data_IF_966037206709
#
_entry.id   IF_966037206709
#
_cell.length_a   1.000
_cell.length_b   1.000
_cell.length_c   1.000
_cell.angle_alpha   90.00
_cell.angle_beta   90.00
_cell.angle_gamma   90.00
#
_symmetry.space_group_name_H-M   'P 1'
#
loop_
_entity.id
_entity.type
_entity.pdbx_description
1 polymer ?
#
# COMPACT_ATOMS: atom_id res chain seq x y z
N UNK A 1 34.44 -3.27 1.68
CA UNK A 1 34.70 -4.49 0.68
C UNK A 1 33.32 -4.09 -0.31
N UNK A 2 34.18 -4.08 -1.41
CA UNK A 2 33.43 -2.93 -2.41
C UNK A 2 32.13 -3.68 -3.10
N UNK A 3 30.64 -2.49 -3.60
CA UNK A 3 30.03 -2.09 -3.93
C UNK A 3 29.74 -2.85 -5.41
N UNK A 4 30.74 -3.77 -5.89
CA UNK A 4 30.66 -4.13 -7.18
C UNK A 4 31.09 -5.63 -7.65
N UNK A 5 29.75 -6.09 -7.47
CA UNK A 5 30.06 -7.29 -8.60
C UNK A 5 28.73 -7.94 -8.47
N UNK A 6 27.59 -6.27 -9.03
CA UNK A 6 26.21 -7.53 -9.10
C UNK A 6 26.09 -8.13 -10.11
N UNK A 7 25.73 -9.16 -10.46
CA UNK A 7 25.88 -9.65 -11.43
C UNK A 7 25.14 -8.65 -12.83
N UNK A 8 25.41 -8.73 -13.93
CA UNK A 8 24.77 -7.51 -14.77
C UNK A 8 23.65 -8.58 -15.29
N UNK A 9 22.61 -8.38 -15.33
CA UNK A 9 21.41 -8.93 -16.13
C UNK A 9 21.50 -8.12 -17.38
N UNK A 10 21.89 -8.88 -18.69
CA UNK A 10 22.05 -8.06 -20.11
C UNK A 10 20.78 -9.09 -20.40
N UNK A 11 19.74 -7.94 -20.93
CA UNK A 11 19.05 -8.45 -21.69
C UNK A 11 18.85 -8.27 -23.41
N UNK A 12 20.22 -7.82 -23.76
CA UNK A 12 20.35 -7.36 -25.16
C UNK A 12 21.96 -7.90 -25.50
N UNK A 13 22.09 -9.44 -25.69
CA UNK A 13 22.84 -9.68 -26.64
C UNK A 13 22.46 -9.56 -28.21
N UNK A 14 22.09 -8.75 -28.64
CA UNK A 14 22.05 -8.76 -29.94
C UNK A 14 22.60 -6.76 -30.25
N UNK A 15 23.72 -6.77 -30.84
CA UNK A 15 24.15 -5.42 -31.79
C UNK A 15 23.51 -4.27 -31.07
N UNK A 16 23.99 -3.26 -30.58
CA UNK A 16 23.38 -2.02 -30.81
C UNK A 16 24.62 -1.10 -31.74
N UNK A 17 23.94 -0.40 -32.51
CA UNK A 17 24.44 0.92 -33.30
C UNK A 17 24.07 2.01 -33.01
N UNK A 18 24.76 2.89 -32.41
CA UNK A 18 25.04 4.35 -32.14
C UNK A 18 23.98 4.78 -32.53
N UNK A 19 23.50 5.94 -31.61
CA UNK A 19 24.05 7.55 -31.47
C UNK A 19 22.74 8.52 -30.91
N UNK A 20 23.06 9.34 -29.81
CA UNK A 20 22.65 10.14 -29.36
C UNK A 20 21.93 10.00 -27.53
N UNK A 21 21.93 11.33 -26.78
CA UNK A 21 21.11 11.27 -25.59
C UNK A 21 19.62 11.02 -25.59
N UNK A 22 19.29 9.64 -25.20
CA UNK A 22 17.62 9.43 -25.79
C UNK A 22 17.50 11.02 -24.25
N UNK A 23 16.37 11.49 -24.73
CA UNK A 23 15.46 12.23 -23.83
C UNK A 23 14.66 11.03 -23.28
N UNK A 24 15.24 10.69 -22.24
CA UNK A 24 14.57 9.85 -20.76
C UNK A 24 12.82 10.28 -21.02
N UNK A 25 12.00 9.57 -21.90
CA UNK A 25 11.01 9.81 -21.61
C UNK A 25 9.83 10.17 -20.22
N UNK A 26 10.05 10.85 -19.32
CA UNK A 26 9.30 10.72 -18.20
C UNK A 26 7.85 10.41 -17.95
N UNK A 27 7.60 9.59 -17.05
CA UNK A 27 5.80 9.65 -16.79
C UNK A 27 5.76 11.19 -16.18
N UNK A 28 4.52 11.83 -16.82
CA UNK A 28 4.13 13.05 -15.90
C UNK A 28 2.25 12.87 -15.99
N UNK A 29 1.69 13.44 -15.02
CA UNK A 29 0.39 13.36 -14.63
C UNK A 29 -0.59 13.63 -16.01
N UNK A 30 -1.40 13.09 -16.58
CA UNK A 30 -2.52 12.80 -17.57
C UNK A 30 -3.77 13.53 -17.62
N UNK A 31 -4.35 12.49 -16.35
CA UNK A 31 -5.84 12.59 -16.02
C UNK A 31 -5.88 12.41 -14.79
N UNK A 32 -6.79 12.80 -13.89
CA UNK A 32 -7.67 12.71 -12.70
C UNK A 32 -9.14 11.81 -12.62
N UNK A 33 -9.32 11.05 -12.47
CA UNK A 33 -10.04 10.51 -12.54
C UNK A 33 -11.45 10.02 -11.04
N UNK A 34 -12.29 10.49 -10.91
CA UNK A 34 -13.40 10.62 -9.76
C UNK A 34 -14.48 10.03 -9.76
N UNK A 35 -15.00 9.50 -8.73
CA UNK A 35 -16.15 8.49 -8.85
C UNK A 35 -16.53 7.15 -8.04
N UNK A 36 -15.39 6.79 -7.30
CA UNK A 36 -15.36 6.20 -5.89
C UNK A 36 -15.46 7.51 -4.61
N UNK A 37 -16.20 6.10 -3.70
CA UNK A 37 -16.44 7.13 -2.65
C UNK A 37 -15.06 6.20 -1.63
N UNK A 38 -14.90 5.20 -1.79
CA UNK A 38 -13.90 4.79 -0.79
C UNK A 38 -12.45 4.32 -1.77
N UNK A 39 -11.22 3.40 -0.83
CA UNK A 39 -10.29 3.44 -1.65
C UNK A 39 -10.66 2.59 -2.93
N UNK A 40 -9.55 2.84 -4.27
CA UNK A 40 -9.49 2.25 -5.14
C UNK A 40 -8.38 0.89 -4.98
N UNK A 41 -9.21 -0.27 -4.78
CA UNK A 41 -8.00 -1.45 -4.14
C UNK A 41 -7.49 -2.44 -5.50
N UNK A 42 -8.11 -2.05 -6.50
CA UNK A 42 -7.70 -2.70 -7.69
C UNK A 42 -7.93 -2.06 -9.39
N UNK A 43 -6.60 -2.55 -9.80
CA UNK A 43 -7.12 -2.12 -11.21
C UNK A 43 -6.54 -2.94 -11.90
N UNK A 44 -7.72 -2.96 -13.25
CA UNK A 44 -7.35 -3.81 -14.95
C UNK A 44 -7.07 -2.79 -15.95
N UNK A 45 -6.44 -2.94 -17.19
CA UNK A 45 -6.83 -2.46 -18.14
C UNK A 45 -6.59 -3.64 -19.30
N UNK A 46 -8.21 -3.47 -20.49
CA UNK A 46 -8.97 -3.79 -21.08
C UNK A 46 -7.16 -3.57 -22.69
N UNK A 47 -7.19 -4.31 -23.91
CA UNK A 47 -6.15 -3.76 -25.12
C UNK A 47 -7.21 -2.73 -25.77
N UNK A 48 -8.08 -2.45 -25.60
CA UNK A 48 -9.50 -1.43 -26.69
C UNK A 48 -8.71 -0.08 -25.71
N UNK A 49 -7.82 -0.19 -24.14
CA UNK A 49 -7.84 1.07 -24.13
C UNK A 49 -8.77 1.50 -22.71
N UNK A 50 -10.04 0.42 -22.57
CA UNK A 50 -10.54 0.67 -21.39
C UNK A 50 -10.02 0.26 -20.10
N UNK A 51 -9.90 0.93 -18.80
CA UNK A 51 -9.51 0.98 -17.63
C UNK A 51 -11.18 0.66 -16.71
N UNK A 52 -10.17 -0.46 -15.92
CA UNK A 52 -11.46 -0.74 -15.02
C UNK A 52 -10.71 -1.00 -13.57
N UNK A 53 -11.92 -0.30 -12.57
CA UNK A 53 -11.53 -0.06 -11.22
C UNK A 53 -12.27 -0.74 -10.50
N UNK A 54 -11.58 -1.28 -9.21
CA UNK A 54 -12.63 -1.89 -8.14
C UNK A 54 -12.09 -1.07 -7.20
N UNK A 55 -13.33 -0.76 -5.85
CA UNK A 55 -12.96 0.02 -5.00
C UNK A 55 -13.75 -0.68 -3.70
N UNK A 56 -13.28 -0.30 -2.67
CA UNK A 56 -14.08 -1.12 -1.11
C UNK A 56 -15.24 -0.15 -0.87
N UNK A 57 -15.80 0.45 -1.77
CA UNK A 57 -17.69 1.00 -1.54
C UNK A 57 -18.24 -0.11 -2.87
N UNK A 58 -17.78 -1.12 -3.20
CA UNK A 58 -18.56 -1.91 -3.36
C UNK A 58 -18.75 -1.67 -4.64
N UNK A 59 -17.85 -1.18 -5.52
CA UNK A 59 -18.28 -0.33 -7.50
C UNK A 59 -17.32 -1.55 -7.51
N UNK A 60 -17.14 -1.58 -8.75
CA UNK A 60 -16.54 -1.72 -10.20
C UNK A 60 -16.97 -0.72 -11.17
N UNK A 61 -15.92 0.06 -11.68
CA UNK A 61 -16.30 0.98 -12.88
C UNK A 61 -15.03 0.97 -14.38
N UNK A 62 -15.94 0.84 -15.34
CA UNK A 62 -14.79 0.94 -16.62
C UNK A 62 -14.96 2.51 -17.03
N UNK A 63 -14.10 3.13 -17.48
CA UNK A 63 -13.41 4.02 -17.94
C UNK A 63 -12.80 4.50 -19.13
N UNK A 64 -13.27 5.09 -19.85
CA UNK A 64 -12.72 5.22 -20.97
C UNK A 64 -12.03 6.38 -21.99
N UNK A 65 -11.11 6.56 -22.70
CA UNK A 65 -10.94 7.96 -23.57
C UNK A 65 -11.47 8.09 -24.46
N UNK A 66 -12.37 9.14 -24.70
CA UNK A 66 -13.00 9.44 -26.10
C UNK A 66 -11.92 9.54 -27.15
N UNK A 67 -12.65 9.43 -28.59
CA UNK A 67 -12.30 9.56 -29.30
C UNK A 67 -11.09 11.36 -29.58
N UNK A 68 -10.31 11.80 -30.05
CA UNK A 68 -9.45 12.70 -30.14
C UNK A 68 -10.32 13.58 -31.02
N UNK A 69 -10.89 14.65 -30.40
CA UNK A 69 -11.79 15.76 -31.08
C UNK A 69 -10.78 15.97 -32.57
N UNK A 70 -11.53 16.52 -33.53
CA UNK A 70 -11.05 16.96 -35.09
C UNK A 70 -10.40 18.15 -34.65
N UNK A 71 -10.16 19.27 -34.11
CA UNK A 71 -9.28 20.43 -33.88
C UNK A 71 -7.97 19.66 -33.38
N UNK A 72 -8.07 18.43 -33.07
CA UNK A 72 -6.48 17.80 -32.49
C UNK A 72 -6.31 17.63 -30.86
N UNK A 73 -7.46 18.42 -30.29
CA UNK A 73 -7.60 18.11 -28.69
C UNK A 73 -7.67 16.73 -28.22
N UNK A 74 -7.28 16.03 -27.60
CA UNK A 74 -7.28 14.50 -26.95
C UNK A 74 -8.17 14.32 -26.23
N UNK A 75 -8.92 13.09 -26.64
CA UNK A 75 -10.28 12.76 -25.25
C UNK A 75 -10.09 12.93 -24.30
N UNK A 76 -10.63 12.80 -23.45
CA UNK A 76 -11.36 13.18 -22.21
C UNK A 76 -11.86 11.51 -21.83
N UNK A 77 -11.32 10.88 -20.33
CA UNK A 77 -12.01 10.00 -19.54
C UNK A 77 -13.02 10.73 -18.99
N UNK A 78 -14.05 9.38 -19.29
CA UNK A 78 -15.38 9.11 -19.20
C UNK A 78 -15.84 7.95 -18.73
N UNK A 79 -16.27 7.78 -17.59
CA UNK A 79 -16.89 6.88 -16.82
C UNK A 79 -18.22 6.11 -18.09
N UNK A 80 -17.81 4.72 -17.86
CA UNK A 80 -18.72 4.42 -19.48
C UNK A 80 -19.91 3.42 -18.43
N UNK A 81 -19.27 2.72 -17.71
CA UNK A 81 -20.41 2.18 -16.71
C UNK A 81 -19.90 1.90 -15.23
N UNK A 82 -20.90 1.80 -14.38
CA UNK A 82 -20.51 1.13 -13.15
C UNK A 82 -21.37 -0.44 -12.59
N UNK A 83 -20.96 -1.05 -12.08
CA UNK A 83 -21.61 -2.26 -11.50
C UNK A 83 -21.36 -2.02 -9.76
N UNK A 84 -22.86 -2.30 -9.51
CA UNK A 84 -22.84 -2.71 -7.95
C UNK A 84 -22.51 -3.66 -7.20
N UNK A 85 -22.60 -3.76 -5.97
CA UNK A 85 -22.07 -5.45 -5.07
C UNK A 85 -20.93 -6.01 -5.23
N UNK A 86 -19.92 -5.17 -6.57
CA UNK A 86 -18.89 -6.44 -6.61
C UNK A 86 -17.87 -5.75 -5.91
N UNK A 87 -16.52 -6.19 -5.83
CA UNK A 87 -15.91 -6.46 -4.57
C UNK A 87 -14.04 -6.32 -5.21
N UNK A 88 -13.43 -5.79 -4.35
CA UNK A 88 -11.94 -4.93 -4.36
C UNK A 88 -11.01 -5.79 -5.52
N UNK A 89 -11.02 -6.78 -6.21
CA UNK A 89 -10.23 -7.68 -6.84
C UNK A 89 -10.88 -7.09 -8.17
N UNK A 90 -10.03 -7.06 -9.14
CA UNK A 90 -10.59 -6.90 -10.91
C UNK A 90 -9.62 -7.31 -11.57
N UNK A 91 -10.01 -8.18 -12.77
CA UNK A 91 -9.57 -9.22 -13.52
C UNK A 91 -10.05 -9.02 -15.02
N UNK A 92 -9.49 -8.30 -16.00
CA UNK A 92 -10.32 -8.46 -17.69
C UNK A 92 -9.62 -9.63 -18.50
N UNK A 93 -9.86 -10.33 -18.92
CA UNK A 93 -10.11 -11.08 -20.21
C UNK A 93 -11.03 -11.56 -20.86
N UNK A 94 -11.68 -11.33 -22.03
CA UNK A 94 -13.12 -10.76 -22.09
C UNK A 94 -14.25 -11.23 -21.05
N UNK A 95 -14.08 -11.42 -20.06
CA UNK A 95 -14.69 -11.52 -18.80
C UNK A 95 -14.32 -10.51 -17.55
N UNK A 96 -15.31 -9.66 -16.97
CA UNK A 96 -15.11 -8.78 -15.73
C UNK A 96 -14.92 -9.80 -14.28
N UNK A 97 -14.02 -10.24 -13.91
CA UNK A 97 -13.73 -11.33 -12.67
C UNK A 97 -13.77 -10.06 -11.27
N UNK A 98 -14.17 -10.59 -9.99
CA UNK A 98 -14.44 -9.48 -9.03
C UNK A 98 -13.92 -10.30 -8.33
N UNK A 99 -13.47 -9.92 -7.34
CA UNK A 99 -13.40 -10.45 -5.67
C UNK A 99 -13.57 -9.82 -4.54
N UNK A 100 -13.78 -10.27 -3.53
CA UNK A 100 -13.02 -9.57 -2.21
C UNK A 100 -13.77 -9.84 -1.05
N UNK A 101 -14.39 -9.06 0.32
CA UNK A 101 -14.21 -9.59 1.44
C UNK A 101 -16.10 -10.56 2.06
N UNK A 102 -16.95 -10.71 0.75
CA UNK A 102 -17.31 -12.03 1.18
C UNK A 102 -17.51 -13.23 0.73
N UNK A 103 -15.89 -13.39 0.48
CA UNK A 103 -15.00 -14.98 -0.51
C UNK A 103 -16.19 -14.87 -1.56
N UNK A 104 -17.08 -14.29 -2.23
CA UNK A 104 -17.19 -14.80 -3.35
C UNK A 104 -16.84 -14.33 -4.64
N UNK A 105 -16.74 -15.08 -5.76
CA UNK A 105 -16.09 -14.28 -6.94
C UNK A 105 -17.11 -14.13 -8.35
N UNK A 106 -17.04 -12.92 -8.55
CA UNK A 106 -17.89 -12.81 -9.83
C UNK A 106 -17.51 -12.61 -10.94
N UNK A 107 -18.14 -13.09 -12.05
CA UNK A 107 -17.90 -13.55 -13.48
C UNK A 107 -18.94 -12.50 -14.12
N UNK A 108 -18.78 -11.40 -14.27
CA UNK A 108 -19.26 -10.71 -15.92
C UNK A 108 -19.14 -11.10 -16.61
N UNK A 109 -19.76 -11.31 -18.20
CA UNK A 109 -19.84 -11.10 -19.32
C UNK A 109 -19.90 -9.48 -19.94
N UNK A 110 -18.91 -9.01 -20.20
CA UNK A 110 -18.92 -7.87 -20.80
C UNK A 110 -19.44 -8.00 -22.02
N UNK A 111 -19.59 -8.92 -23.07
CA UNK A 111 -20.03 -8.92 -24.24
C UNK A 111 -22.29 -9.31 -24.35
N UNK A 112 -22.16 -9.91 -23.09
CA UNK A 112 -23.49 -10.22 -22.79
C UNK A 112 -24.06 -9.55 -21.86
N UNK A 113 -24.36 -8.17 -21.48
CA UNK A 113 -24.49 -7.66 -20.17
C UNK A 113 -25.53 -8.17 -19.68
N UNK A 114 -26.43 -8.99 -20.07
CA UNK A 114 -28.00 -9.00 -19.63
C UNK A 114 -27.78 -10.34 -18.94
N UNK A 115 -27.02 -11.02 -19.53
CA UNK A 115 -26.56 -12.51 -18.64
C UNK A 115 -26.32 -11.98 -17.34
N UNK A 116 -27.10 -13.47 -16.44
CA UNK A 116 -26.71 -13.24 -15.17
C UNK A 116 -25.14 -13.31 -14.53
N UNK A 117 -24.35 -12.45 -13.67
CA UNK A 117 -23.30 -13.12 -13.35
C UNK A 117 -23.29 -14.44 -12.71
N UNK A 118 -21.76 -14.99 -12.95
CA UNK A 118 -21.71 -16.17 -12.53
C UNK A 118 -20.85 -15.94 -11.10
N UNK A 119 -21.34 -16.60 -9.91
CA UNK A 119 -20.43 -16.70 -8.76
C UNK A 119 -19.62 -17.83 -8.13
N UNK A 120 -18.15 -17.88 -8.50
CA UNK A 120 -17.72 -19.29 -7.67
C UNK A 120 -17.97 -19.13 -6.53
N UNK A 121 -18.15 -20.37 -5.89
CA UNK A 121 -18.45 -20.54 -4.41
C UNK A 121 -17.01 -21.74 -4.21
N UNK A 122 -16.58 -21.29 -3.24
CA UNK A 122 -15.37 -22.19 -2.51
C UNK A 122 -14.41 -21.68 -1.45
N UNK A 123 -14.28 -20.44 -1.46
CA UNK A 123 -13.09 -19.31 -0.73
C UNK A 123 -13.76 -19.45 0.68
N UNK A 124 -12.91 -19.35 1.81
CA UNK A 124 -13.69 -19.51 3.27
C UNK A 124 -13.39 -17.90 3.72
N UNK A 125 -12.60 -16.96 2.94
CA UNK A 125 -12.79 -15.88 3.19
C UNK A 125 -12.07 -14.66 2.19
N UNK A 126 -12.11 -13.98 3.00
CA UNK A 126 -11.60 -12.21 1.65
C UNK A 126 -11.25 -13.34 0.47
N UNK A 127 -11.54 -12.94 -1.12
CA UNK A 127 -10.28 -12.91 -2.35
C UNK A 127 -9.28 -11.56 -2.64
N UNK A 128 -8.39 -11.55 -2.69
CA UNK A 128 -7.61 -10.73 -2.90
C UNK A 128 -6.94 -10.29 -4.35
N UNK A 129 -7.04 -11.80 -4.67
CA UNK A 129 -5.99 -11.02 -6.33
C UNK A 129 -6.70 -12.41 -7.38
N UNK A 130 -7.09 -12.16 -8.17
CA UNK A 130 -7.49 -12.61 -9.70
C UNK A 130 -6.55 -12.34 -10.90
N UNK A 131 -6.64 -13.96 -11.51
CA UNK A 131 -5.47 -13.69 -12.20
C UNK A 131 -6.10 -14.92 -13.24
N UNK A 132 -5.78 -14.83 -14.78
CA UNK A 132 -6.58 -15.37 -15.70
C UNK A 132 -5.87 -15.83 -16.67
N UNK A 133 -5.95 -17.60 -17.36
CA UNK A 133 -4.94 -18.03 -18.30
C UNK A 133 -5.00 -16.91 -19.59
N UNK A 134 -3.80 -17.41 -20.37
CA UNK A 134 -3.84 -16.22 -21.27
C UNK A 134 -4.80 -16.81 -22.28
N UNK A 135 -5.83 -18.10 -22.44
CA UNK A 135 -6.74 -18.69 -23.07
C UNK A 135 -8.61 -17.96 -22.61
N UNK A 136 -7.88 -17.07 -21.42
CA UNK A 136 -9.90 -17.17 -21.05
C UNK A 136 -10.36 -18.06 -20.15
N UNK A 137 -9.90 -19.47 -20.75
CA UNK A 137 -10.66 -21.04 -19.73
C UNK A 137 -10.64 -20.85 -18.14
N UNK A 138 -9.04 -20.55 -17.70
CA UNK A 138 -8.83 -20.76 -16.54
C UNK A 138 -8.68 -19.41 -15.45
N UNK A 139 -9.82 -19.59 -14.43
CA UNK A 139 -9.11 -18.05 -13.20
C UNK A 139 -8.19 -18.74 -12.26
N UNK A 140 -7.19 -17.95 -11.72
CA UNK A 140 -6.64 -18.24 -11.05
C UNK A 140 -7.18 -17.20 -9.93
N UNK A 141 -7.28 -17.52 -8.59
CA UNK A 141 -7.43 -16.88 -7.24
C UNK A 141 -6.90 -17.22 -5.82
N UNK A 142 -6.47 -16.13 -5.14
CA UNK A 142 -6.15 -16.30 -3.56
C UNK A 142 -6.96 -15.38 -2.58
N UNK A 143 -6.78 -16.02 -1.22
CA UNK A 143 -7.52 -15.53 -0.60
C UNK A 143 -6.66 -15.61 0.99
N UNK A 144 -7.34 -14.80 1.78
CA UNK A 144 -6.53 -15.06 3.30
C UNK A 144 -7.15 -16.41 3.66
N UNK A 145 -7.90 -17.25 3.51
CA UNK A 145 -8.22 -18.31 3.91
C UNK A 145 -6.80 -19.25 3.64
N UNK A 146 -5.97 -19.00 3.47
CA UNK A 146 -4.62 -19.27 3.19
C UNK A 146 -4.51 -20.62 1.94
N UNK A 147 -5.44 -20.23 1.17
CA UNK A 147 -5.36 -21.24 -0.28
C UNK A 147 -5.27 -20.15 -0.99
N UNK A 148 -5.14 -21.01 -2.64
CA UNK A 148 -5.43 -20.12 -3.88
C UNK A 148 -6.00 -21.08 -4.63
N UNK A 149 -6.65 -21.05 -5.67
CA UNK A 149 -7.85 -22.00 -6.03
C UNK A 149 -7.87 -21.55 -7.53
N UNK A 150 -7.93 -22.83 -8.93
CA UNK A 150 -7.75 -22.96 -9.76
C UNK A 150 -9.54 -23.28 -10.37
N UNK A 151 -10.30 -22.61 -11.12
CA UNK A 151 -11.61 -22.46 -11.72
C UNK A 151 -11.43 -22.54 -12.99
N UNK A 152 -12.46 -23.16 -13.61
CA UNK A 152 -12.82 -23.34 -14.93
C UNK A 152 -13.93 -22.36 -15.36
N UNK A 153 -13.84 -21.25 -15.93
CA UNK A 153 -14.83 -20.11 -16.24
C UNK A 153 -15.67 -20.41 -17.10
N UNK A 154 -15.91 -21.52 -18.09
CA UNK A 154 -17.28 -21.53 -18.16
C UNK A 154 -18.30 -22.62 -17.49
N UNK A 155 -17.90 -23.73 -16.99
CA UNK A 155 -18.77 -24.50 -15.80
C UNK A 155 -18.96 -23.64 -14.08
N UNK A 156 -17.19 -22.85 -13.86
CA UNK A 156 -17.86 -22.12 -13.12
C UNK A 156 -17.27 -23.44 -11.86
N UNK A 157 -16.44 -24.28 -12.38
CA UNK A 157 -15.70 -25.62 -11.56
C UNK A 157 -14.81 -25.12 -10.40
N UNK A 158 -14.13 -25.28 -9.39
CA UNK A 158 -13.52 -25.82 -9.06
C UNK A 158 -12.29 -26.80 -9.27
N UNK A 159 -11.70 -26.42 -10.17
CA UNK A 159 -10.50 -27.52 -10.49
C UNK A 159 -9.79 -28.16 -9.75
N UNK A 160 -8.83 -26.84 -8.99
CA UNK A 160 -8.00 -27.37 -7.84
C UNK A 160 -7.79 -26.49 -6.69
N UNK A 161 -7.72 -26.95 -5.76
CA UNK A 161 -7.01 -26.20 -4.38
C UNK A 161 -5.61 -26.02 -4.08
N UNK A 162 -5.26 -24.93 -3.85
CA UNK A 162 -3.78 -25.16 -4.07
C UNK A 162 -3.38 -25.26 -2.70
N UNK A 163 -2.96 -26.04 -1.69
CA UNK A 163 -2.67 -26.12 -0.16
C UNK A 163 -1.02 -25.92 0.05
N UNK A 164 -0.67 -25.34 0.83
CA UNK A 164 0.85 -25.44 1.71
C UNK A 164 1.01 -23.73 1.97
N UNK A 165 0.15 -22.61 1.73
CA UNK A 165 1.05 -21.50 2.52
C UNK A 165 -0.09 -21.57 3.93
N UNK A 166 1.28 -20.98 4.68
CA UNK A 166 0.51 -20.69 5.77
C UNK A 166 -0.07 -19.45 6.55
N UNK A 167 -0.21 -18.50 5.49
CA UNK A 167 -1.05 -17.40 5.65
C UNK A 167 -1.77 -16.79 4.60
N UNK A 168 -2.66 -15.40 4.03
CA UNK A 168 -2.98 -15.02 3.12
C UNK A 168 -2.11 -15.26 1.79
N UNK A 169 -2.93 -15.67 0.76
CA UNK A 169 -2.28 -15.36 -0.50
C UNK A 169 -2.58 -14.15 -1.28
N UNK A 170 -2.36 -13.26 -1.42
CA UNK A 170 -2.14 -11.87 -1.86
C UNK A 170 -2.00 -11.92 -3.20
N UNK A 171 -1.40 -12.30 -3.98
CA UNK A 171 -1.50 -12.47 -5.63
C UNK A 171 -1.06 -13.54 -6.22
N UNK A 172 -2.00 -13.98 -7.45
CA UNK A 172 -1.70 -15.17 -8.19
C UNK A 172 -1.38 -14.90 -9.70
N UNK A 173 -0.78 -15.50 -10.07
CA UNK A 173 0.09 -15.18 -11.63
C UNK A 173 -0.16 -16.42 -12.25
N UNK A 174 -1.00 -16.06 -13.19
CA UNK A 174 -0.94 -17.52 -14.19
C UNK A 174 0.23 -17.54 -15.46
N UNK A 175 1.02 -18.45 -15.55
CA UNK A 175 2.26 -18.54 -16.40
C UNK A 175 1.49 -19.63 -17.62
N UNK A 176 1.60 -19.12 -18.79
CA UNK A 176 1.66 -19.94 -19.78
C UNK A 176 2.14 -20.09 -21.55
N UNK A 177 3.50 -20.40 -20.83
CA UNK A 177 4.87 -20.69 -21.49
C UNK A 177 4.78 -22.00 -21.77
N UNK A 178 5.83 -22.02 -23.24
CA UNK A 178 5.77 -23.40 -22.86
C UNK A 178 7.11 -24.08 -22.51
N UNK A 179 6.22 -25.34 -22.12
CA UNK A 179 6.35 -25.90 -20.91
C UNK A 179 6.32 -25.99 -19.35
N UNK A 180 5.76 -24.58 -19.28
CA UNK A 180 5.67 -24.06 -18.09
C UNK A 180 3.58 -24.21 -18.07
N UNK A 181 3.19 -24.58 -19.10
CA UNK A 181 1.40 -24.51 -18.82
C UNK A 181 0.83 -24.24 -18.15
N UNK A 182 -0.20 -24.24 -17.46
CA UNK A 182 -1.42 -24.27 -16.34
C UNK A 182 -0.46 -24.01 -15.04
N UNK A 183 0.67 -23.55 -14.99
CA UNK A 183 1.35 -23.10 -13.96
C UNK A 183 1.25 -22.04 -13.12
N UNK A 184 0.31 -21.82 -11.69
CA UNK A 184 0.41 -20.56 -11.24
C UNK A 184 1.37 -20.37 -10.15
N UNK A 185 1.72 -18.82 -10.30
CA UNK A 185 2.66 -18.82 -9.39
C UNK A 185 1.74 -18.02 -8.52
N UNK A 186 1.92 -17.68 -6.91
CA UNK A 186 1.16 -17.09 -5.70
C UNK A 186 2.20 -16.69 -4.90
N UNK A 187 1.84 -15.58 -4.66
CA UNK A 187 2.26 -14.40 -3.80
C UNK A 187 1.67 -14.78 -1.76
N UNK A 188 2.69 -14.72 -1.28
CA UNK A 188 1.88 -15.18 0.54
C UNK A 188 2.69 -14.45 1.24
N UNK A 189 1.68 -13.65 2.47
CA UNK A 189 1.98 -13.37 3.77
C UNK A 189 3.08 -14.29 4.51
N UNK A 190 3.25 -15.16 4.24
CA UNK A 190 4.16 -16.04 4.82
C UNK A 190 5.80 -15.56 4.43
N UNK A 191 5.70 -14.97 3.54
CA UNK A 191 7.30 -14.48 3.07
C UNK A 191 7.30 -15.36 1.96
N UNK A 192 6.59 -16.52 1.24
CA UNK A 192 7.12 -17.14 0.51
C UNK A 192 6.32 -17.21 -1.06
N UNK A 193 6.71 -17.18 -2.42
CA UNK A 193 6.45 -17.81 -3.35
C UNK A 193 6.67 -19.23 -3.64
N UNK A 194 5.15 -19.53 -4.24
CA UNK A 194 4.64 -21.04 -4.79
C UNK A 194 4.84 -21.33 -6.28
N UNK A 195 4.99 -21.99 -6.75
CA UNK A 195 4.71 -22.43 -7.92
C UNK A 195 3.99 -23.62 -7.96
N UNK A 196 2.90 -23.21 -8.50
CA UNK A 196 1.91 -24.97 -9.16
C UNK A 196 1.65 -25.32 -10.07
N UNK A 197 0.98 -26.53 -10.17
CA UNK A 197 1.18 -27.43 -11.49
C UNK A 197 0.37 -28.71 -11.13
N UNK A 198 -0.68 -29.05 -11.64
CA UNK A 198 -1.73 -30.16 -11.27
C UNK A 198 -2.24 -30.53 -10.25
N UNK A 199 -2.09 -29.43 -9.18
CA UNK A 199 -2.47 -29.17 -7.95
C UNK A 199 -1.45 -29.09 -6.86
N UNK A 200 -0.38 -29.33 -7.51
CA UNK A 200 1.11 -29.85 -6.23
C UNK A 200 1.86 -28.70 -6.58
N UNK A 201 2.94 -28.48 -5.65
CA UNK A 201 3.74 -27.56 -5.70
C UNK A 201 4.75 -28.01 -6.52
N UNK A 202 5.22 -27.27 -7.24
CA UNK A 202 6.78 -27.35 -7.96
C UNK A 202 7.57 -26.50 -8.12
N UNK A 203 7.78 -24.78 -7.18
CA UNK A 203 8.91 -24.61 -6.88
C UNK A 203 8.45 -23.66 -5.78
N UNK A 204 9.19 -23.96 -5.18
CA UNK A 204 9.54 -22.58 -3.90
C UNK A 204 10.20 -21.94 -4.10
N UNK A 205 10.36 -20.66 -3.64
CA UNK A 205 10.85 -19.24 -4.15
C UNK A 205 11.42 -18.58 -2.33
N UNK A 206 12.49 -18.74 -2.25
CA UNK A 206 13.33 -17.97 -0.78
C UNK A 206 13.68 -17.00 -1.04
N UNK A 207 13.41 -15.59 -0.53
CA UNK A 207 14.26 -14.57 -0.38
C UNK A 207 13.95 -13.16 0.23
N UNK A 208 12.39 -13.25 0.00
CA UNK A 208 11.75 -12.39 0.99
C UNK A 208 11.43 -11.82 2.40
N UNK A 209 11.96 -11.25 2.81
CA UNK A 209 12.31 -11.24 4.41
C UNK A 209 10.97 -10.38 5.31
N UNK A 210 9.85 -10.34 4.37
CA UNK A 210 8.40 -9.83 4.90
C UNK A 210 7.39 -10.41 3.99
N UNK A 211 6.44 -10.73 4.42
CA UNK A 211 5.04 -10.68 3.38
C UNK A 211 5.09 -10.07 2.15
N UNK A 212 5.20 -11.20 0.98
CA UNK A 212 4.83 -11.04 -0.14
C UNK A 212 3.63 -10.43 -1.06
N UNK A 213 3.75 -9.27 -1.34
CA UNK A 213 2.13 -8.57 -1.87
C UNK A 213 1.72 -8.46 -3.26
N UNK A 214 2.85 -8.73 -4.65
CA UNK A 214 2.52 -8.23 -5.89
C UNK A 214 3.86 -9.21 -6.66
N UNK A 215 2.88 -10.06 -7.86
CA UNK A 215 3.56 -11.04 -8.91
C UNK A 215 3.62 -9.97 -10.01
N UNK A 216 4.87 -9.70 -10.98
CA UNK A 216 4.57 -9.31 -12.19
C UNK A 216 4.80 -10.34 -12.99
N UNK A 217 4.29 -10.95 -14.44
CA UNK A 217 5.21 -11.15 -15.52
C UNK A 217 5.66 -10.78 -16.04
N UNK A 218 7.68 -11.23 -16.25
CA UNK A 218 8.49 -10.11 -17.38
C UNK A 218 8.38 -11.06 -17.99
N UNK A 219 7.54 -10.20 -19.08
CA UNK A 219 7.44 -10.72 -20.98
C UNK A 219 8.38 -9.72 -21.64
N UNK A 220 9.54 -9.75 -21.70
CA UNK A 220 10.66 -9.04 -23.29
C UNK A 220 9.94 -10.03 -24.26
N UNK A 221 10.01 -9.17 -25.03
CA UNK A 221 9.74 -9.33 -26.37
C UNK A 221 11.01 -10.36 -26.51
N UNK A 222 11.94 -10.47 -25.86
CA UNK A 222 13.52 -11.60 -26.29
C UNK A 222 13.51 -12.18 -25.15
N UNK A 223 12.80 -12.85 -23.99
CA UNK A 223 12.64 -13.62 -22.91
C UNK A 223 11.78 -14.88 -23.39
N UNK A 224 12.62 -16.30 -23.29
CA UNK A 224 11.52 -17.59 -23.03
C UNK A 224 10.12 -16.80 -22.58
N UNK A 225 10.29 -16.00 -21.66
CA UNK A 225 8.96 -15.78 -21.14
C UNK A 225 8.83 -16.65 -19.29
N UNK A 226 10.07 -17.14 -18.66
CA UNK A 226 10.73 -17.55 -17.73
C UNK A 226 10.54 -17.00 -16.80
N UNK A 227 10.50 -15.16 -16.61
CA UNK A 227 10.76 -14.30 -15.58
C UNK A 227 9.39 -13.94 -15.13
N UNK A 228 9.63 -13.87 -13.99
CA UNK A 228 8.55 -12.83 -12.97
C UNK A 228 9.28 -12.23 -11.46
N UNK A 229 8.65 -10.79 -11.45
CA UNK A 229 8.60 -10.05 -10.66
C UNK A 229 8.06 -10.11 -9.21
N UNK A 230 8.30 -9.86 -8.24
CA UNK A 230 7.58 -10.31 -6.90
C UNK A 230 8.04 -8.98 -5.89
N UNK A 231 6.93 -8.67 -5.36
CA UNK A 231 7.55 -6.93 -4.38
C UNK A 231 6.57 -7.26 -2.94
N UNK A 232 7.22 -6.82 -2.23
CA UNK A 232 7.18 -7.46 -0.43
C UNK A 232 6.73 -5.90 -0.03
N UNK A 233 6.62 -6.03 1.67
CA UNK A 233 6.89 -5.66 2.53
C UNK A 233 8.06 -4.77 3.27
N UNK A 234 8.93 -5.84 2.91
CA UNK A 234 10.04 -5.50 3.05
C UNK A 234 10.97 -4.53 2.10
N UNK A 235 10.35 -3.98 1.50
CA UNK A 235 10.68 -2.52 0.67
C UNK A 235 12.12 -3.42 -0.92
N UNK A 236 11.44 -4.36 -1.30
CA UNK A 236 12.66 -5.13 -2.40
C UNK A 236 11.27 -5.47 -2.89
N UNK A 237 11.93 -5.28 -4.24
CA UNK A 237 11.47 -6.18 -5.56
C UNK A 237 12.58 -6.96 -5.97
N UNK A 238 11.79 -8.59 -6.37
CA UNK A 238 12.82 -9.84 -6.70
C UNK A 238 12.57 -10.20 -7.90
N UNK A 239 13.99 -10.22 -8.92
CA UNK A 239 13.33 -10.85 -10.18
C UNK A 239 13.67 -12.11 -10.23
N UNK A 240 12.99 -13.21 -10.53
CA UNK A 240 12.72 -14.33 -10.75
C UNK A 240 12.98 -15.01 -11.83
N UNK A 241 14.02 -16.20 -12.02
CA UNK A 241 13.21 -17.63 -12.96
C UNK A 241 13.05 -18.40 -12.71
N UNK A 242 11.46 -19.06 -13.33
CA UNK A 242 10.40 -19.60 -12.69
C UNK A 242 11.12 -21.33 -12.24
N UNK A 243 12.31 -21.52 -12.90
CA UNK A 243 13.21 -23.09 -12.10
C UNK A 243 13.63 -22.53 -10.85
N UNK A 244 13.53 -20.99 -10.21
CA UNK A 244 13.99 -21.14 -8.39
C UNK A 244 14.85 -19.95 -8.46
N UNK A 245 15.71 -19.65 -9.63
CA UNK A 245 16.79 -19.12 -9.98
C UNK A 245 16.54 -17.21 -9.11
N UNK A 246 17.38 -17.02 -8.83
CA UNK A 246 17.25 -15.42 -7.75
C UNK A 246 17.98 -14.82 -8.91
N UNK A 247 17.38 -13.53 -9.80
CA UNK A 247 18.04 -13.29 -10.95
C UNK A 247 18.53 -11.63 -10.07
N UNK A 248 18.09 -11.07 -9.72
CA UNK A 248 18.08 -9.54 -9.22
C UNK A 248 17.20 -9.55 -7.69
N UNK A 249 17.91 -7.88 -7.23
CA UNK A 249 16.75 -7.21 -6.25
C UNK A 249 16.88 -5.83 -6.38
N UNK A 250 15.92 -5.46 -6.70
CA UNK A 250 15.48 -4.13 -6.99
C UNK A 250 15.14 -3.29 -5.15
N UNK A 251 15.93 -2.31 -5.06
CA UNK A 251 15.83 -1.66 -3.66
C UNK A 251 15.54 -0.33 -3.88
N UNK A 252 14.90 -0.02 -3.33
CA UNK A 252 14.77 1.80 -3.35
C UNK A 252 12.97 2.39 -2.84
N UNK A 253 12.22 1.29 -2.31
CA UNK A 253 11.17 1.62 -1.21
C UNK A 253 11.55 1.63 -0.23
N UNK A 254 11.04 2.81 1.03
CA UNK A 254 11.59 3.00 2.57
C UNK A 254 10.07 2.29 2.69
N UNK A 255 9.34 1.29 2.79
CA UNK A 255 7.65 0.97 3.20
C UNK A 255 7.41 -0.03 2.04
N UNK A 256 6.45 -0.49 2.32
CA UNK A 256 5.64 -1.60 2.03
C UNK A 256 5.24 -1.55 0.44
N UNK A 257 5.49 -2.35 -0.65
CA UNK A 257 4.95 -2.22 -1.79
C UNK A 257 3.86 -3.14 -1.72
N UNK A 258 2.72 -2.21 -2.37
CA UNK A 258 1.53 -3.04 -2.91
C UNK A 258 1.60 -3.80 -4.09
N UNK A 259 1.96 -3.22 -5.06
CA UNK A 259 1.84 -2.94 -6.60
C UNK A 259 2.79 -2.96 -7.47
N UNK A 260 2.94 -4.06 -8.02
CA UNK A 260 3.82 -4.44 -9.30
C UNK A 260 3.31 -4.69 -10.39
N UNK A 261 3.67 -4.09 -11.70
CA UNK A 261 3.37 -4.31 -13.07
C UNK A 261 4.46 -4.19 -13.87
N UNK A 262 4.16 -4.78 -15.29
CA UNK A 262 5.57 -4.97 -16.24
C UNK A 262 4.44 -3.70 -17.07
N UNK A 263 5.48 -2.72 -17.42
CA UNK A 263 5.79 -1.84 -18.68
C UNK A 263 5.94 -2.58 -20.03
N UNK A 264 4.76 -2.43 -20.95
CA UNK A 264 5.06 -3.01 -22.34
C UNK A 264 6.24 -2.27 -22.75
N UNK A 265 7.04 -3.12 -23.71
CA UNK A 265 8.49 -3.10 -24.34
C UNK A 265 8.16 -2.16 -25.34
N UNK A 266 6.92 -1.99 -26.14
CA UNK A 266 6.55 -0.58 -27.15
C UNK A 266 6.62 0.55 -26.48
N UNK A 267 6.65 1.02 -24.72
CA UNK A 267 6.77 1.93 -24.49
C UNK A 267 8.11 1.96 -23.09
N UNK A 268 8.66 1.85 -23.38
CA UNK A 268 10.19 1.48 -22.87
C UNK A 268 10.15 0.47 -22.10
N UNK A 269 9.28 -0.12 -22.29
CA UNK A 269 9.51 -1.53 -20.95
C UNK A 269 9.88 -1.22 -19.90
N UNK A 270 10.04 -2.22 -19.37
CA UNK A 270 10.24 -2.51 -17.34
C UNK A 270 9.51 -2.62 -16.33
N UNK A 271 9.39 -2.22 -15.30
CA UNK A 271 8.65 -2.64 -14.20
C UNK A 271 8.12 -1.16 -13.65
N UNK A 272 7.06 -1.26 -12.98
CA UNK A 272 6.55 -0.13 -11.91
C UNK A 272 6.17 -0.64 -10.96
N UNK A 273 6.48 0.12 -9.62
CA UNK A 273 6.30 -0.54 -8.32
C UNK A 273 5.45 0.37 -7.85
N UNK A 274 4.70 0.57 -6.57
CA UNK A 274 3.91 1.57 -5.74
C UNK A 274 3.98 0.81 -4.49
N UNK A 275 3.31 1.99 -3.27
CA UNK A 275 3.10 1.36 -2.52
C UNK A 275 2.90 2.43 -0.73
N UNK A 276 3.07 2.20 0.02
CA UNK A 276 2.45 3.26 1.44
C UNK A 276 3.50 4.59 1.53
N UNK A 277 4.73 4.23 0.69
CA UNK A 277 5.39 5.80 0.55
C UNK A 277 4.69 6.91 -0.67
N UNK A 278 3.99 6.56 -1.26
CA UNK A 278 2.92 7.30 -2.29
C UNK A 278 4.14 7.59 -3.35
N UNK A 279 4.83 6.68 -4.06
CA UNK A 279 5.88 6.54 -4.69
C UNK A 279 5.30 5.51 -6.00
N UNK A 280 5.25 5.91 -6.79
CA UNK A 280 5.40 4.79 -8.36
C UNK A 280 7.00 4.91 -8.51
N UNK A 281 7.60 3.98 -8.21
CA UNK A 281 8.84 3.80 -8.95
C UNK A 281 8.72 3.12 -9.87
N UNK A 282 9.61 3.78 -11.05
CA UNK A 282 10.10 3.33 -12.96
C UNK A 282 11.09 2.69 -12.80
N UNK A 283 11.10 1.47 -12.77
CA UNK A 283 12.04 0.61 -13.23
C UNK A 283 12.72 0.22 -14.48
N UNK A 284 14.24 0.35 -14.97
CA UNK A 284 14.81 0.22 -16.31
C UNK A 284 14.44 -1.63 -16.66
N UNK A 285 14.34 -1.30 -17.91
CA UNK A 285 14.13 -2.92 -18.59
C UNK A 285 15.82 -3.65 -18.63
N UNK A 286 16.67 -2.92 -19.21
CA UNK A 286 17.72 -3.56 -19.35
C UNK A 286 18.60 -3.80 -18.08
N UNK A 287 19.04 -2.88 -17.46
CA UNK A 287 19.58 -2.79 -15.80
C UNK A 287 19.16 -3.47 -14.87
N UNK A 288 17.13 -3.29 -14.74
CA UNK A 288 16.78 -2.93 -13.40
C UNK A 288 16.95 -1.10 -12.70
N UNK A 289 17.66 -0.69 -13.27
CA UNK A 289 17.95 0.54 -12.37
C UNK A 289 16.89 1.47 -12.52
N UNK A 290 16.56 2.56 -10.97
CA UNK A 290 15.34 2.98 -10.87
C UNK A 290 15.32 4.30 -11.76
N UNK A 291 14.94 4.58 -12.91
CA UNK A 291 14.98 5.19 -14.21
C UNK A 291 14.01 6.63 -13.95
N UNK A 292 12.76 6.28 -12.39
CA UNK A 292 12.15 7.58 -12.00
C UNK A 292 11.14 7.41 -11.32
N UNK A 293 11.27 8.11 -9.99
CA UNK A 293 10.12 8.31 -8.69
C UNK A 293 9.26 9.18 -9.13
N UNK A 294 7.97 9.02 -9.56
CA UNK A 294 6.97 9.69 -9.18
C UNK A 294 6.05 9.45 -8.25
N UNK A 295 5.39 11.00 -7.37
CA UNK A 295 5.32 11.20 -6.16
C UNK A 295 3.60 11.42 -6.38
N UNK A 296 3.09 10.41 -6.08
CA UNK A 296 1.54 10.64 -5.73
C UNK A 296 0.97 11.15 -4.41
N UNK A 297 -0.22 12.39 -4.72
CA UNK A 297 -0.54 12.83 -3.80
C UNK A 297 -0.90 12.32 -2.51
N UNK A 298 -2.06 11.43 -2.99
CA UNK A 298 -2.58 10.46 -1.59
C UNK A 298 -0.97 9.42 -0.81
N UNK A 299 -0.71 9.65 0.28
CA UNK A 299 0.06 8.32 0.98
C UNK A 299 0.34 7.06 0.66
N UNK A 300 -0.82 6.11 0.06
CA UNK A 300 -1.10 5.31 0.04
C UNK A 300 -1.35 5.11 -1.32
N UNK A 301 -0.76 4.52 -2.38
CA UNK A 301 -1.23 3.73 -3.33
C UNK A 301 -1.02 2.50 -3.34
N UNK A 302 -2.47 1.82 -3.69
CA UNK A 302 -3.12 0.70 -3.75
C UNK A 302 -2.67 -0.37 -4.53
N UNK A 303 -2.89 -0.13 -5.95
CA UNK A 303 -3.18 -0.58 -7.11
C UNK A 303 -2.08 0.20 -8.27
N UNK A 304 -1.37 -0.44 -9.16
CA UNK A 304 -1.14 0.07 -10.49
C UNK A 304 -2.04 -1.27 -11.58
N UNK A 305 -2.11 -0.37 -12.66
CA UNK A 305 -2.10 -0.70 -13.76
C UNK A 305 -1.33 -0.33 -15.28
N UNK A 306 -0.81 -0.99 -16.12
CA UNK A 306 -0.46 -0.51 -17.28
C UNK A 306 -1.02 -0.57 -18.62
N UNK A 307 -2.04 0.57 -19.19
CA UNK A 307 -2.33 0.45 -19.96
C UNK A 307 -2.35 0.24 -21.30
N UNK A 308 -2.15 -0.22 -22.57
CA UNK A 308 -2.04 -0.77 -24.17
C UNK A 308 -0.78 -0.32 -24.61
N UNK A 309 -1.39 1.28 -24.43
CA UNK A 309 -0.56 2.39 -24.88
C UNK A 309 0.92 2.82 -23.83
N UNK A 310 1.06 2.05 -22.67
CA UNK A 310 1.79 2.42 -21.91
C UNK A 310 1.84 3.39 -20.88
N UNK A 311 0.81 4.22 -20.81
CA UNK A 311 0.19 5.14 -19.58
C UNK A 311 -0.17 4.00 -18.28
N UNK A 312 0.27 4.79 -17.78
CA UNK A 312 0.25 4.31 -16.03
C UNK A 312 -1.05 4.67 -15.04
N UNK A 313 -1.77 3.69 -14.98
CA UNK A 313 -3.02 4.16 -13.62
C UNK A 313 -2.40 3.86 -12.71
N UNK A 314 -3.00 4.20 -11.17
CA UNK A 314 -2.92 4.21 -9.60
C UNK A 314 -4.29 4.24 -9.05
N UNK A 315 -4.58 3.12 -8.22
CA UNK A 315 -5.81 3.67 -7.84
C UNK A 315 -5.33 3.89 -6.23
N UNK A 316 -5.78 4.80 -5.39
CA UNK A 316 -5.19 5.18 -4.18
C UNK A 316 -6.14 5.25 -2.98
N UNK A 317 -5.88 5.95 -1.79
CA UNK A 317 -6.71 5.75 -0.62
C UNK A 317 -6.98 7.36 -1.03
N UNK A 318 -7.07 8.00 -1.59
CA UNK A 318 -8.03 9.01 -1.69
C UNK A 318 -9.67 9.23 -2.99
N UNK A 319 -9.46 7.93 -2.81
CA UNK A 319 -10.81 7.58 -3.55
C UNK A 319 -10.64 8.07 -5.13
N UNK A 320 -9.11 7.90 -5.22
CA UNK A 320 -9.53 8.46 -6.83
C UNK A 320 -8.68 7.47 -7.68
N UNK A 321 -8.50 8.14 -8.94
CA UNK A 321 -7.78 7.11 -9.80
C UNK A 321 -6.74 8.12 -10.59
N UNK A 322 -4.97 8.10 -10.58
CA UNK A 322 -4.74 9.36 -11.13
C UNK A 322 -3.84 8.22 -12.51
N UNK A 323 -3.78 8.86 -13.53
CA UNK A 323 -3.49 8.49 -15.00
C UNK A 323 -1.73 9.29 -14.85
N UNK A 324 -1.00 8.87 -15.51
CA UNK A 324 0.23 8.83 -16.14
C UNK A 324 0.91 8.43 -17.39
N UNK A 325 1.48 9.74 -17.76
CA UNK A 325 1.37 9.37 -19.47
C UNK A 325 2.80 9.64 -19.74
N UNK A 326 4.23 8.83 -20.31
CA UNK A 326 5.16 8.92 -21.41
C UNK A 326 4.97 9.91 -22.76
N UNK A 327 3.83 9.84 -23.15
CA UNK A 327 3.56 10.56 -24.62
C UNK A 327 3.30 12.16 -24.31
N UNK A 328 4.36 12.63 -25.24
CA UNK A 328 4.57 14.09 -25.16
C UNK A 328 2.88 14.91 -25.45
N UNK A 329 2.37 14.81 -26.44
CA UNK A 329 0.80 15.05 -26.73
C UNK A 329 0.14 15.10 -25.85
N UNK A 330 0.20 13.66 -24.77
CA UNK A 330 -0.60 13.83 -23.33
C UNK A 330 -0.15 14.19 -21.97
N UNK A 331 1.21 14.48 -22.17
CA UNK A 331 1.59 15.78 -21.29
C UNK A 331 0.92 16.41 -20.69
N UNK A 332 -0.58 17.34 -20.88
CA UNK A 332 -0.67 18.30 -20.67
C UNK A 332 -2.36 17.75 -19.82
N UNK A 333 -1.86 17.42 -18.93
CA UNK A 333 -3.51 17.43 -18.20
C UNK A 333 -4.44 18.47 -17.91
N UNK A 334 -5.38 18.30 -18.11
CA UNK A 334 -6.07 20.01 -17.84
C UNK A 334 -5.89 20.56 -16.75
N UNK A 335 -6.22 21.65 -16.55
CA UNK A 335 -6.13 22.52 -15.45
C UNK A 335 -6.54 22.34 -14.12
N UNK A 336 -7.60 21.46 -13.98
CA UNK A 336 -8.51 21.09 -13.16
C UNK A 336 -7.34 19.91 -12.22
N UNK A 337 -6.89 19.11 -13.42
CA UNK A 337 -6.06 17.97 -12.82
C UNK A 337 -4.78 18.30 -12.06
N UNK A 338 -4.60 19.11 -12.74
CA UNK A 338 -2.86 19.93 -12.50
C UNK A 338 -3.06 20.57 -11.63
N UNK A 339 -4.06 21.17 -10.61
CA UNK A 339 -4.36 21.89 -9.69
C UNK A 339 -4.64 21.54 -8.33
N UNK A 340 -5.43 19.94 -8.59
CA UNK A 340 -5.34 18.93 -7.85
C UNK A 340 -4.35 17.83 -7.36
N UNK A 341 -3.56 17.85 -8.26
CA UNK A 341 -2.00 16.71 -7.81
C UNK A 341 -1.20 18.00 -7.40
N UNK A 342 -0.84 18.88 -7.54
CA UNK A 342 -0.50 20.18 -6.86
C UNK A 342 -0.87 20.54 -5.44
N UNK A 343 -1.64 20.33 -5.45
CA UNK A 343 -2.06 21.25 -4.13
C UNK A 343 -2.59 19.54 -3.40
N UNK A 344 -2.81 19.20 -4.00
CA UNK A 344 -2.50 17.62 -2.80
C UNK A 344 -0.96 17.01 -2.58
N UNK A 345 -0.06 17.47 -3.27
CA UNK A 345 1.33 17.08 -3.08
C UNK A 345 1.76 18.23 -1.73
N UNK A 346 1.35 19.17 -1.99
CA UNK A 346 1.60 20.79 -0.82
C UNK A 346 1.03 19.66 0.35
N UNK A 347 -0.49 19.35 0.34
CA UNK A 347 -0.78 19.04 1.54
C UNK A 347 -0.11 17.97 2.23
N UNK A 348 0.29 16.63 1.41
CA UNK A 348 1.08 15.76 1.95
C UNK A 348 2.51 16.00 2.35
N UNK A 349 3.40 16.89 1.75
CA UNK A 349 4.57 17.61 2.52
C UNK A 349 4.28 18.67 3.47
N UNK A 350 2.76 19.08 3.96
CA UNK A 350 2.30 19.97 5.17
C UNK A 350 2.17 18.78 6.39
N UNK A 351 1.54 18.03 5.97
CA UNK A 351 1.41 16.96 7.06
C UNK A 351 2.73 16.01 7.03
N UNK A 352 3.90 15.56 6.46
CA UNK A 352 4.97 15.21 6.65
C UNK A 352 5.98 15.74 7.61
N UNK A 353 5.62 17.32 7.44
CA UNK A 353 6.33 18.49 8.49
C UNK A 353 5.45 18.16 9.50
N UNK A 354 4.40 18.12 9.49
CA UNK A 354 3.46 18.35 11.22
C UNK A 354 3.77 16.70 11.80
N UNK A 355 3.80 15.83 11.13
CA UNK A 355 4.41 13.94 11.86
C UNK A 355 5.67 14.33 12.59
N UNK A 356 6.70 15.19 11.12
CA UNK A 356 8.09 15.22 11.62
C UNK A 356 8.42 16.46 13.10
N UNK A 357 7.44 17.01 13.07
CA UNK A 357 7.46 18.17 14.42
C UNK A 357 7.01 17.58 15.47
N UNK A 358 6.12 16.32 15.22
CA UNK A 358 5.31 15.91 16.44
C UNK A 358 6.34 14.29 16.56
N UNK A 359 7.18 13.71 15.83
CA UNK A 359 8.12 12.66 15.99
C UNK A 359 9.42 13.33 16.32
N UNK A 360 9.83 14.65 16.78
CA UNK A 360 10.74 15.98 17.10
C UNK A 360 10.06 15.90 19.03
N UNK A 361 9.12 15.65 19.28
CA UNK A 361 8.43 15.42 20.51
C UNK A 361 8.50 14.21 20.78
N UNK A 362 10.24 13.85 21.96
CA UNK A 362 9.74 12.21 22.62
C UNK A 362 8.16 12.01 23.08
N UNK A 363 8.65 10.84 22.09
CA UNK A 363 7.42 9.74 22.82
C UNK A 363 7.73 9.49 23.66
N UNK A 364 7.74 10.17 24.80
CA UNK A 364 8.52 9.45 26.31
C UNK A 364 6.86 9.95 27.35
N UNK A 365 6.63 9.32 28.31
CA UNK A 365 5.97 9.29 29.42
C UNK A 365 6.37 10.64 30.33
N UNK A 366 5.87 11.53 31.25
CA UNK A 366 6.58 12.28 31.66
C UNK A 366 7.47 12.39 32.11
N UNK A 367 8.49 12.73 32.38
CA UNK A 367 9.81 12.21 33.38
C UNK A 367 9.46 13.02 34.55
N UNK A 368 10.00 11.41 35.29
CA UNK A 368 10.33 11.91 36.54
C UNK A 368 11.67 12.47 36.96
N UNK A 369 11.61 13.61 37.14
CA UNK A 369 12.91 14.75 37.63
C UNK A 369 13.16 14.35 39.12
N UNK A 370 14.43 15.02 39.78
CA UNK A 370 14.39 14.79 41.16
C UNK A 370 14.43 16.10 41.73
N UNK A 371 14.81 16.01 43.09
CA UNK A 371 13.88 17.24 44.14
C UNK A 371 14.55 18.37 43.84
N UNK A 372 16.01 18.30 43.14
CA UNK A 372 17.00 19.25 42.64
C UNK A 372 16.28 20.02 41.91
N UNK A 373 15.20 19.40 41.03
CA UNK A 373 14.56 20.64 40.07
C UNK A 373 13.10 21.06 40.43
N UNK A 374 12.87 21.26 41.75
CA UNK A 374 12.30 22.06 42.55
C UNK A 374 12.46 23.33 42.80
N UNK A 375 14.29 23.79 42.68
CA UNK A 375 14.89 25.12 42.76
C UNK A 375 14.93 25.57 41.73
N UNK A 376 14.18 25.46 40.22
CA UNK A 376 13.88 25.87 39.73
C UNK A 376 12.89 26.33 39.13
N UNK A 377 12.13 28.18 39.22
CA UNK A 377 10.78 28.34 39.41
C UNK A 377 9.90 27.86 38.43
N UNK A 378 8.77 27.64 38.36
CA UNK A 378 7.96 27.43 37.24
C UNK A 378 7.52 28.55 36.26
N UNK A 379 7.56 28.06 34.74
CA UNK A 379 7.51 28.73 33.66
C UNK A 379 5.62 29.11 33.90
N UNK A 380 4.94 29.21 34.48
CA UNK A 380 3.38 29.35 34.18
C UNK A 380 3.09 28.20 35.68
N UNK A 381 1.64 29.19 35.71
CA UNK A 381 0.85 28.83 37.03
C UNK A 381 0.06 27.73 36.89
N UNK A 382 0.03 26.88 37.67
CA UNK A 382 -0.86 25.09 37.36
C UNK A 382 0.41 24.53 36.17
N UNK A 383 1.53 24.61 36.20
CA UNK A 383 2.68 23.65 35.52
C UNK A 383 2.93 22.64 36.67
N UNK A 384 2.72 21.02 36.10
CA UNK A 384 3.12 20.16 37.45
C UNK A 384 4.56 19.40 36.83
N UNK A 385 5.43 19.27 37.94
CA UNK A 385 6.38 17.82 37.99
C UNK A 385 5.80 17.06 38.83
N UNK A 386 6.60 15.94 38.24
CA UNK A 386 6.58 14.92 39.23
C UNK A 386 8.07 14.50 39.08
N UNK A 387 7.91 13.98 40.68
CA UNK A 387 9.25 14.29 41.68
C UNK A 387 9.36 12.85 42.17
N UNK A 388 10.79 12.26 42.33
CA UNK A 388 10.85 11.14 42.74
C UNK A 388 11.26 11.20 43.88
N UNK A 389 10.86 11.22 45.47
CA UNK A 389 11.47 11.23 46.43
C UNK A 389 12.29 10.55 47.18
N UNK A 390 13.02 10.65 48.49
CA UNK A 390 13.98 9.62 48.78
C UNK A 390 13.24 8.74 49.42
N UNK A 391 12.25 8.87 50.19
CA UNK A 391 11.25 8.16 51.75
C UNK A 391 9.44 7.77 50.57
N UNK A 392 9.37 8.32 49.64
CA UNK A 392 7.82 8.24 49.54
C UNK A 392 7.57 8.40 48.17
N UNK A 393 8.59 7.45 47.15
CA UNK A 393 8.16 6.98 45.57
C UNK A 393 7.78 8.74 45.03
N UNK A 394 6.87 8.72 43.76
CA UNK A 394 6.92 9.71 42.73
C UNK A 394 5.57 10.68 43.41
N UNK A 395 5.95 12.19 43.39
CA UNK A 395 5.18 12.77 43.87
C UNK A 395 4.94 14.13 42.81
N UNK A 396 3.62 14.47 42.61
CA UNK A 396 3.37 15.88 41.80
C UNK A 396 3.47 16.78 42.69
N UNK A 397 4.15 17.55 42.53
CA UNK A 397 4.25 18.71 42.60
C UNK A 397 3.49 20.52 41.24
N UNK A 398 3.23 21.37 41.56
CA UNK A 398 2.14 22.33 41.20
C UNK A 398 2.81 23.74 41.52
N UNK A 399 3.15 24.47 40.42
CA UNK A 399 3.84 25.79 40.50
C UNK A 399 2.66 26.67 41.05
N UNK A 400 2.44 27.37 41.57
CA UNK A 400 1.01 28.13 42.52
C UNK A 400 1.43 29.43 41.47
N UNK A 401 2.92 29.88 41.14
CA UNK A 401 3.01 31.11 40.53
C UNK A 401 4.32 31.86 41.15
N UNK A 402 4.32 31.16 42.74
CA UNK A 402 5.40 31.74 43.12
C UNK A 402 6.86 30.65 43.65
N UNK A 403 5.71 29.07 44.14
CA UNK A 403 6.75 28.48 44.84
C UNK A 403 6.38 27.26 44.17
N UNK A 404 6.65 25.70 44.34
CA UNK A 404 5.84 24.41 43.75
C UNK A 404 5.30 24.22 45.56
N UNK A 405 4.33 23.14 45.08
CA UNK A 405 3.61 23.02 46.58
C UNK A 405 3.73 21.56 46.23
N UNK A 406 3.91 20.78 46.75
CA UNK A 406 3.47 19.23 46.90
C UNK A 406 1.82 18.83 47.04
N UNK A 407 1.19 18.06 45.52
CA UNK A 407 0.23 17.98 45.55
C UNK A 407 -0.60 16.98 45.83
N UNK A 408 0.58 15.46 46.02
CA UNK A 408 0.47 14.07 46.82
C UNK A 408 1.12 13.12 45.50
N UNK A 409 1.27 12.02 46.34
CA UNK A 409 1.74 10.94 45.47
C UNK A 409 1.04 10.34 44.61
N UNK A 410 1.64 10.26 43.59
CA UNK A 410 1.30 9.25 42.19
C UNK A 410 0.81 7.50 42.69
N UNK A 411 -0.17 7.49 43.10
CA UNK A 411 -0.44 6.09 43.28
C UNK A 411 -0.95 4.79 42.24
N UNK A 412 -1.00 5.62 40.69
CA UNK A 412 -1.11 4.45 39.70
C UNK A 412 -0.11 4.15 38.70
N UNK A 413 0.71 3.17 38.80
CA UNK A 413 1.93 2.83 38.27
C UNK A 413 2.03 3.64 36.94
N UNK A 414 3.37 4.40 37.02
CA UNK A 414 4.41 4.42 35.74
C UNK A 414 5.49 3.87 36.68
N UNK A 415 6.49 3.15 36.13
CA UNK A 415 7.94 2.92 36.21
C UNK A 415 8.27 1.36 36.56
N UNK A 416 8.07 0.77 35.53
CA UNK A 416 9.80 -0.18 35.48
C UNK A 416 9.54 -0.65 34.36
N UNK A 417 9.01 0.03 32.94
CA UNK A 417 9.62 -0.54 32.07
C UNK A 417 9.00 0.50 30.72
N UNK A 418 9.72 1.76 29.69
CA UNK A 418 9.63 2.24 29.27
C UNK A 418 9.08 1.81 27.67
N UNK A 419 8.54 0.87 27.27
CA UNK A 419 8.22 0.23 26.21
C UNK A 419 6.57 -0.34 26.31
N UNK A 420 5.71 0.96 26.11
CA UNK A 420 4.51 0.13 25.29
C UNK A 420 3.54 1.66 25.32
N UNK A 421 3.46 2.26 24.28
CA UNK A 421 2.15 3.07 24.33
C UNK A 421 0.86 2.29 24.70
N UNK A 422 0.12 2.93 25.74
CA UNK A 422 -1.43 1.90 26.03
C UNK A 422 -2.14 1.78 24.98
N UNK A 423 -2.38 0.16 24.76
CA UNK A 423 -3.06 -0.10 23.50
C UNK A 423 -4.77 0.98 23.36
N UNK A 424 -5.07 1.41 24.65
CA UNK A 424 -6.25 2.00 24.00
C UNK A 424 -6.28 3.26 25.15
N UNK A 425 -7.06 4.53 24.49
CA UNK A 425 -7.04 6.19 25.01
C UNK A 425 -7.92 5.71 26.10
N UNK A 426 -7.55 6.82 27.30
CA UNK A 426 -8.20 6.65 28.97
C UNK A 426 -9.76 7.54 28.52
N UNK A 427 -10.49 7.94 29.00
CA UNK A 427 -11.59 8.80 29.25
C UNK A 427 -11.52 9.40 30.40
N UNK A 428 -11.31 10.82 30.34
CA UNK A 428 -11.43 11.78 32.01
C UNK A 428 -12.06 13.39 31.41
N UNK A 429 -13.00 13.98 31.70
CA UNK A 429 -14.08 14.28 31.79
C UNK A 429 -14.72 14.34 30.53
N UNK A 430 -15.17 13.64 29.76
CA UNK A 430 -15.41 13.16 28.19
C UNK A 430 -14.79 13.49 27.25
N UNK A 431 -13.25 13.47 27.08
CA UNK A 431 -11.96 14.10 26.77
C UNK A 431 -10.74 12.81 26.72
N UNK A 432 -10.40 11.98 25.21
CA UNK A 432 -9.84 11.16 25.81
C UNK A 432 -8.49 11.19 25.93
N UNK A 433 -7.63 10.45 26.42
CA UNK A 433 -6.44 10.92 27.00
C UNK A 433 -5.14 9.74 26.89
N UNK A 434 -3.41 10.11 26.04
CA UNK A 434 -3.09 9.08 26.21
C UNK A 434 -2.51 7.96 27.83
N UNK A 435 -2.70 9.15 29.11
CA UNK A 435 -2.42 8.54 30.09
C UNK A 435 -3.70 9.27 31.09
N UNK A 436 -3.70 8.88 32.50
CA UNK A 436 -4.64 9.69 33.25
C UNK A 436 -4.42 9.03 34.67
N UNK A 437 -3.17 10.19 35.42
CA UNK A 437 -2.41 9.80 36.21
C UNK A 437 -3.50 10.07 37.45
N UNK A 438 -3.58 9.07 38.78
CA UNK A 438 -4.09 9.52 39.98
C UNK A 438 -2.63 9.78 41.17
N UNK A 439 -3.32 10.95 41.62
CA UNK A 439 -2.86 11.61 42.63
C UNK A 439 -3.60 11.33 43.92
N UNK A 440 -3.05 11.19 45.34
CA UNK A 440 -3.12 10.43 46.51
C UNK A 440 -3.21 11.87 47.43
N UNK A 441 -4.17 12.23 47.25
CA UNK A 441 -3.83 14.08 48.34
C UNK A 441 -4.01 13.41 49.90
N UNK A 442 -3.19 14.15 51.18
CA UNK A 442 -3.58 13.18 52.18
C UNK A 442 -5.09 13.42 52.57
N UNK A 443 -5.32 12.72 53.36
CA UNK A 443 -6.51 12.12 54.38
C UNK A 443 -7.98 12.60 53.81
N UNK A 444 -8.95 11.57 53.75
CA UNK A 444 -10.70 11.81 53.39
C UNK A 444 -11.12 12.50 51.86
N UNK A 445 -10.06 13.14 50.99
CA UNK A 445 -10.27 13.16 49.98
C UNK A 445 -10.43 12.21 48.68
N UNK A 446 -11.18 12.30 47.33
CA UNK A 446 -11.02 11.49 46.72
C UNK A 446 -9.52 11.93 45.31
N UNK A 447 -9.24 10.85 45.37
CA UNK A 447 -8.03 11.18 44.58
C UNK A 447 -8.07 12.05 43.12
N UNK A 448 -7.35 12.79 42.86
CA UNK A 448 -7.12 13.81 41.68
C UNK A 448 -6.61 13.03 40.90
N UNK A 449 -7.11 13.45 39.57
CA UNK A 449 -7.05 12.79 38.16
C UNK A 449 -6.41 13.46 37.13
N UNK A 450 -4.65 13.23 36.90
CA UNK A 450 -4.31 14.16 36.00
C UNK A 450 -3.97 13.78 35.11
N UNK A 451 -4.46 13.77 33.55
CA UNK A 451 -4.77 13.29 32.20
C UNK A 451 -3.64 14.00 32.14
N UNK A 452 -3.01 13.11 30.74
CA UNK A 452 -1.80 13.54 30.03
C UNK A 452 -1.67 13.12 28.50
N UNK A 453 -1.39 13.81 27.43
CA UNK A 453 -1.10 13.31 26.25
C UNK A 453 0.16 13.33 25.87
N UNK A 454 0.60 12.74 25.15
CA UNK A 454 2.64 12.30 24.69
C UNK A 454 2.93 13.34 23.90
N UNK A 455 4.07 14.17 24.83
CA UNK A 455 4.56 14.93 24.03
C UNK A 455 3.57 16.39 24.66
N UNK A 456 2.69 16.78 25.74
CA UNK A 456 2.06 17.64 26.31
C UNK A 456 2.61 17.74 27.69
N UNK A 457 2.46 18.93 28.03
CA UNK A 457 2.99 19.67 29.24
C UNK A 457 1.67 18.77 30.42
N UNK A 458 2.54 18.35 31.62
CA UNK A 458 1.59 18.35 32.75
C UNK A 458 1.00 19.72 33.12
N UNK A 459 -0.49 19.76 33.06
CA UNK A 459 -0.96 20.48 33.85
C UNK A 459 -2.03 20.45 34.09
N UNK A 460 -2.35 20.87 35.40
CA UNK A 460 -3.27 20.63 36.31
C UNK A 460 -4.00 21.74 36.14
N UNK A 461 -5.84 21.62 35.88
CA UNK A 461 -6.29 22.85 36.10
C UNK A 461 -6.72 22.73 37.20
N UNK A 462 -6.72 23.76 38.34
CA UNK A 462 -7.36 24.42 38.89
C UNK A 462 -8.84 23.78 39.28
N UNK A 463 -8.92 22.79 40.09
CA UNK A 463 -11.21 23.27 40.18
C UNK A 463 -11.21 24.49 40.11
N UNK A 464 -12.17 24.87 39.29
CA UNK A 464 -13.24 26.18 38.62
C UNK A 464 -13.62 25.97 40.31
N UNK A 465 -13.04 27.28 41.50
CA UNK A 465 -13.80 27.39 42.46
C UNK A 465 -15.32 28.42 42.45
#
# INVERSE_FOLDING_TARGET
>A
MSRRDRKRIDFSSLEASTNGPASTMQYRISALLRGHTDDVRALTSAPDGTLYSASRDGTVKSWRRTAKEPNGQEGRWELQRTWEGLHTGVYQLRLLCTGGQDSLIQVVSLTAPDAPPRTLLGHGHNVCCLHASADGKRLASGSWDCTARIWDVESGECLQVLTDHTAAVWDVLCIDVKGYEGTVVTACADGLIRSFRDGQRKQLFKGHEGPVRALAKITPEVTDGLMFASASNDGTIRIWHLDGTELNVLDGHDSFIYSLVSIPSSSNGGLASSGEDGIIRIWNEEDGGLDQEVLVPPLSVWALTTLADGDLACGCSDNCIWVFTRDDVRRGADEGTRVAYESGLKERERMQKLKAGMDGGKNEMPKVGKVEELEDAGTKQGEVKLVETETDGVHAFMWDGSTWEDVGQVVSEPLSSPASKPTERMQHEGVEYDYVFSIDTKDDEPPLKLPYNIGGKLVLQSPKR
#
